data_IF_829138009702
#
_entry.id   IF_829138009702
#
_cell.length_a   1.000
_cell.length_b   1.000
_cell.length_c   1.000
_cell.angle_alpha   90.00
_cell.angle_beta   90.00
_cell.angle_gamma   90.00
#
_symmetry.space_group_name_H-M   'P 1'
#
loop_
_entity.id
_entity.type
_entity.pdbx_description
1 polymer ?
#
# COMPACT_ATOMS: atom_id res chain seq x y z
N UNK A 1 -6.93 -19.47 17.59
CA UNK A 1 -5.91 -18.55 15.81
C UNK A 1 -7.43 -17.62 15.70
N UNK A 2 -6.20 -16.21 15.74
CA UNK A 2 -7.80 -15.17 15.48
C UNK A 2 -8.16 -15.04 13.90
N UNK A 3 -9.59 -14.54 14.06
CA UNK A 3 -10.32 -14.62 12.56
C UNK A 3 -10.20 -13.12 12.13
N UNK A 4 -10.23 -13.35 10.73
CA UNK A 4 -10.72 -12.21 10.13
C UNK A 4 -11.08 -10.82 10.55
N UNK A 5 -12.53 -11.12 11.69
CA UNK A 5 -13.41 -10.21 12.06
C UNK A 5 -12.98 -10.17 13.45
N UNK A 6 -12.19 -10.78 13.76
CA UNK A 6 -11.50 -10.42 15.40
C UNK A 6 -10.48 -9.07 14.66
N UNK A 7 -9.83 -9.19 13.67
CA UNK A 7 -8.37 -8.18 13.40
C UNK A 7 -9.18 -6.90 12.85
N UNK A 8 -10.58 -7.38 12.20
CA UNK A 8 -11.36 -6.23 11.83
C UNK A 8 -11.76 -5.19 13.27
N UNK A 9 -12.19 -5.93 13.77
CA UNK A 9 -12.62 -5.31 15.42
C UNK A 9 -11.60 -4.44 16.02
N UNK A 10 -10.11 -5.15 15.98
CA UNK A 10 -9.03 -4.39 16.29
C UNK A 10 -8.49 -3.03 16.06
N UNK A 11 -8.60 -3.25 14.33
CA UNK A 11 -8.46 -2.26 13.46
C UNK A 11 -10.06 -1.00 13.58
N UNK A 12 -11.01 -1.16 13.96
CA UNK A 12 -12.20 -0.75 14.46
C UNK A 12 -11.67 0.48 15.84
N UNK A 13 -10.76 -0.26 16.42
CA UNK A 13 -10.78 0.37 17.78
C UNK A 13 -9.53 1.24 17.89
N UNK A 14 -8.46 0.93 17.36
CA UNK A 14 -7.47 1.60 16.83
C UNK A 14 -6.38 1.14 16.37
N UNK A 15 -5.56 2.26 14.89
CA UNK A 15 -4.01 1.51 14.23
C UNK A 15 -3.23 0.98 15.39
N UNK A 16 -3.02 1.82 16.91
CA UNK A 16 -2.18 1.01 17.82
C UNK A 16 -2.82 -0.29 18.77
N UNK A 17 -4.44 0.03 18.63
CA UNK A 17 -4.56 -1.84 19.12
C UNK A 17 -4.20 -2.92 18.89
N UNK A 18 -4.22 -2.54 17.43
CA UNK A 18 -3.96 -3.83 16.01
C UNK A 18 -2.48 -3.85 16.20
N UNK A 19 -1.39 -2.42 16.46
CA UNK A 19 0.03 -2.80 16.31
C UNK A 19 0.44 -3.35 17.50
N UNK A 20 -0.08 -3.36 18.34
CA UNK A 20 0.06 -4.39 20.10
C UNK A 20 -0.37 -5.16 20.18
N UNK A 21 -1.03 -6.14 19.27
CA UNK A 21 -1.88 -7.22 19.25
C UNK A 21 -0.57 -7.67 18.20
N UNK A 22 -0.08 -6.98 17.27
CA UNK A 22 0.97 -7.90 16.44
C UNK A 22 2.35 -7.88 17.07
N UNK A 23 2.25 -7.29 18.15
CA UNK A 23 3.59 -7.35 18.45
C UNK A 23 3.26 -8.34 19.63
N UNK A 24 2.88 -8.44 20.19
CA UNK A 24 2.50 -10.04 21.04
C UNK A 24 2.38 -10.99 20.21
N UNK A 25 1.85 -11.40 19.06
CA UNK A 25 1.83 -12.33 18.50
C UNK A 25 2.51 -12.32 16.90
N UNK A 26 3.53 -12.11 17.01
CA UNK A 26 4.59 -12.23 15.68
C UNK A 26 4.82 -12.85 14.87
N UNK A 27 4.46 -14.10 15.37
CA UNK A 27 4.66 -15.34 13.86
C UNK A 27 3.09 -15.77 13.45
N UNK A 28 1.89 -14.96 14.28
CA UNK A 28 0.87 -15.26 13.63
C UNK A 28 0.65 -14.62 11.88
N UNK A 29 0.32 -15.59 11.65
CA UNK A 29 -0.42 -15.17 9.88
C UNK A 29 -1.73 -14.26 9.91
N UNK A 30 -1.38 -12.66 9.71
CA UNK A 30 -3.14 -11.88 9.41
C UNK A 30 -3.12 -12.14 7.81
N UNK A 31 -4.81 -12.65 8.14
CA UNK A 31 -5.42 -13.04 6.51
C UNK A 31 -6.42 -11.79 6.53
N UNK A 32 -6.39 -10.65 5.88
CA UNK A 32 -7.17 -9.50 5.41
C UNK A 32 -7.81 -9.65 4.21
N UNK A 33 -7.80 -10.91 3.27
CA UNK A 33 -7.84 -10.84 1.99
C UNK A 33 -9.68 -11.03 1.59
N UNK A 34 -9.67 -9.65 0.56
CA UNK A 34 -11.25 -8.99 0.38
C UNK A 34 -12.14 -8.35 1.49
N UNK A 35 -10.98 -7.72 2.66
CA UNK A 35 -11.37 -7.09 3.95
C UNK A 35 -12.08 -5.96 3.22
N UNK A 36 -12.85 -4.82 3.86
CA UNK A 36 -13.68 -3.69 3.46
C UNK A 36 -12.83 -2.91 4.65
N UNK A 37 -11.85 -2.22 4.48
CA UNK A 37 -10.94 -1.06 5.42
C UNK A 37 -11.86 0.26 5.02
N UNK A 38 -12.64 0.65 3.73
CA UNK A 38 -12.73 1.98 3.30
C UNK A 38 -13.50 3.10 4.41
N UNK A 39 -12.32 4.38 4.07
CA UNK A 39 -12.74 5.35 5.04
C UNK A 39 -12.26 5.71 6.45
N UNK A 40 -11.33 4.42 6.75
CA UNK A 40 -10.78 4.23 8.35
C UNK A 40 -9.69 5.06 8.20
N UNK A 41 -9.58 5.63 9.91
CA UNK A 41 -8.20 5.91 10.01
C UNK A 41 -7.74 5.16 10.32
N UNK A 42 -6.21 5.15 9.47
CA UNK A 42 -5.39 3.52 10.25
C UNK A 42 -4.23 4.11 9.79
N UNK A 43 -4.07 5.20 10.54
CA UNK A 43 -2.46 6.33 10.51
C UNK A 43 -1.66 5.45 11.20
N UNK A 44 -0.17 5.10 11.08
CA UNK A 44 0.82 4.30 11.43
C UNK A 44 0.31 2.97 11.91
N UNK A 45 -0.36 2.43 11.06
CA UNK A 45 -0.78 0.73 10.75
C UNK A 45 0.52 -0.15 10.87
N UNK A 46 0.63 -1.11 11.19
CA UNK A 46 1.45 -2.15 10.46
C UNK A 46 0.99 -3.06 10.22
N UNK A 47 1.00 -2.79 8.66
CA UNK A 47 0.48 -4.28 8.02
C UNK A 47 1.56 -5.15 6.93
N UNK A 48 2.81 -4.83 8.21
CA UNK A 48 4.22 -5.82 7.36
C UNK A 48 3.56 -7.30 6.85
N UNK A 49 3.87 -7.88 6.35
CA UNK A 49 4.01 -9.29 5.58
C UNK A 49 2.22 -9.72 5.54
N UNK A 50 1.65 -8.73 5.71
CA UNK A 50 -0.02 -9.33 5.98
C UNK A 50 -0.64 -9.75 4.63
N UNK A 51 -1.52 -10.55 4.46
CA UNK A 51 -2.49 -10.92 3.05
C UNK A 51 -4.04 -9.50 3.21
N UNK A 52 -3.49 -8.53 2.49
CA UNK A 52 -4.46 -8.02 1.77
C UNK A 52 -4.35 -7.96 0.50
N UNK A 53 -4.60 -8.97 0.26
CA UNK A 53 -5.26 -9.14 -1.63
C UNK A 53 -6.88 -8.72 -1.67
N UNK A 54 -6.80 -8.23 -2.83
CA UNK A 54 -8.45 -7.40 -3.12
C UNK A 54 -9.35 -7.08 -1.90
N UNK A 55 -8.52 -6.07 -1.07
CA UNK A 55 -8.84 -5.39 0.03
C UNK A 55 -9.59 -4.21 -0.26
N UNK A 56 -10.92 -3.62 0.22
CA UNK A 56 -10.95 -1.97 -0.16
C UNK A 56 -10.46 -1.09 0.96
N UNK A 57 -9.22 -0.37 0.42
CA UNK A 57 -8.77 0.67 1.84
C UNK A 57 -9.07 1.97 1.37
N UNK A 58 -9.74 2.17 -0.26
CA UNK A 58 -10.48 3.48 -0.61
C UNK A 58 -11.01 4.90 0.40
N UNK A 59 -9.87 5.74 0.21
CA UNK A 59 -10.40 6.82 0.96
C UNK A 59 -9.71 6.93 2.91
N UNK A 60 -9.16 6.12 2.94
CA UNK A 60 -8.07 5.45 4.01
C UNK A 60 -7.32 6.76 4.36
N UNK A 61 -7.04 7.05 5.67
CA UNK A 61 -6.23 7.75 6.09
C UNK A 61 -4.48 6.75 6.51
N UNK A 62 -3.69 6.94 5.88
CA UNK A 62 -2.88 5.55 5.91
C UNK A 62 -1.20 6.20 6.29
N UNK A 63 -1.26 7.53 6.93
CA UNK A 63 0.20 8.07 6.72
C UNK A 63 1.29 7.42 7.55
N UNK A 64 2.23 7.27 7.13
CA UNK A 64 3.50 6.66 8.01
C UNK A 64 2.85 4.78 7.96
N UNK A 65 1.87 4.46 8.01
CA UNK A 65 1.53 2.98 7.45
C UNK A 65 2.69 2.18 7.24
N UNK A 66 3.01 0.84 7.41
CA UNK A 66 3.87 -0.06 6.85
C UNK A 66 3.39 -1.28 6.41
N UNK A 67 4.04 -1.08 4.88
CA UNK A 67 3.32 -2.60 4.52
C UNK A 67 4.49 -3.48 3.78
N UNK A 68 5.40 -3.10 4.55
CA UNK A 68 6.70 -4.15 3.69
C UNK A 68 6.54 -5.43 3.85
N UNK A 69 6.72 -6.32 2.73
CA UNK A 69 6.27 -7.47 2.70
C UNK A 69 5.13 -8.11 2.30
N UNK A 70 4.10 -7.00 2.61
CA UNK A 70 2.61 -7.65 2.03
C UNK A 70 2.22 -7.96 1.11
N UNK A 71 1.26 -8.49 0.70
CA UNK A 71 0.49 -9.29 -0.41
C UNK A 71 -0.80 -8.11 -0.42
N UNK A 72 -0.61 -7.47 -1.76
CA UNK A 72 -1.82 -6.63 -2.13
C UNK A 72 -2.15 -6.70 -3.61
N UNK A 73 -2.53 -7.51 -4.04
CA UNK A 73 -2.41 -7.75 -5.04
C UNK A 73 -4.32 -7.44 -5.50
N UNK A 74 -4.01 -6.57 -6.37
CA UNK A 74 -6.15 -6.42 -6.48
C UNK A 74 -6.63 -5.29 -5.73
N UNK A 75 -5.86 -4.89 -4.95
CA UNK A 75 -6.12 -4.08 -3.95
C UNK A 75 -6.86 -2.71 -3.95
N UNK A 76 -7.63 -1.85 -3.61
CA UNK A 76 -8.20 -0.56 -4.08
C UNK A 76 -7.38 0.37 -2.65
N UNK A 77 -6.47 0.85 -3.10
CA UNK A 77 -6.47 2.80 -2.45
C UNK A 77 -6.36 3.42 -3.39
N UNK A 78 -7.75 3.95 -3.79
CA UNK A 78 -7.82 4.87 -4.39
C UNK A 78 -8.26 5.96 -3.54
N UNK A 79 -7.88 7.16 -3.64
CA UNK A 79 -8.08 8.69 -2.86
C UNK A 79 -7.45 8.17 -1.62
N UNK A 80 -6.33 7.55 -1.39
CA UNK A 80 -6.15 6.87 0.26
C UNK A 80 -5.01 8.27 0.33
N UNK A 81 -4.67 8.43 1.52
CA UNK A 81 -3.52 9.00 2.15
C UNK A 81 -2.54 8.63 2.76
N UNK A 82 -1.11 8.49 2.06
CA UNK A 82 -0.09 7.19 2.06
C UNK A 82 0.73 8.03 2.55
N UNK A 83 1.11 9.04 2.80
CA UNK A 83 2.29 10.28 3.13
C UNK A 83 2.80 9.73 4.12
N UNK A 84 4.57 8.84 3.29
CA UNK A 84 5.51 8.82 4.05
C UNK A 84 5.19 6.94 4.60
N UNK A 85 4.21 6.36 3.97
CA UNK A 85 4.16 4.79 3.95
C UNK A 85 5.17 4.76 3.66
N UNK A 86 5.41 2.88 3.89
CA UNK A 86 6.73 1.93 3.19
C UNK A 86 5.56 1.17 2.75
N UNK A 87 6.11 0.21 1.65
CA UNK A 87 5.90 -0.82 0.55
C UNK A 87 6.84 -1.56 -0.23
N UNK A 88 8.13 -1.65 0.96
CA UNK A 88 9.34 -2.59 0.19
C UNK A 88 8.91 -3.60 0.17
N UNK A 89 9.39 -4.11 -1.00
CA UNK A 89 9.23 -5.67 -1.30
C UNK A 89 7.54 -6.43 -1.29
N UNK A 90 6.68 -4.96 -1.42
CA UNK A 90 5.32 -5.72 -1.51
C UNK A 90 5.04 -6.31 -2.93
N UNK A 91 3.95 -6.71 -2.66
CA UNK A 91 3.12 -7.46 -4.35
C UNK A 91 1.71 -6.64 -4.39
N UNK A 92 2.15 -5.35 -5.54
CA UNK A 92 0.58 -4.63 -5.46
C UNK A 92 0.18 -5.34 -6.63
N UNK A 93 0.51 -6.13 -7.41
CA UNK A 93 0.28 -6.39 -8.82
C UNK A 93 -1.81 -5.78 -9.09
N UNK A 94 -1.57 -5.22 -10.19
CA UNK A 94 -2.99 -4.90 -10.54
C UNK A 94 -3.63 -4.02 -9.68
N UNK A 95 -3.16 -3.32 -8.52
CA UNK A 95 -3.75 -2.52 -7.16
C UNK A 95 -4.03 -1.04 -8.18
N UNK A 96 -4.95 -0.35 -7.38
CA UNK A 96 -4.86 0.85 -7.83
C UNK A 96 -4.51 2.11 -6.70
N UNK A 97 -3.60 2.98 -7.23
CA UNK A 97 -3.52 4.26 -6.28
C UNK A 97 -4.35 5.45 -6.92
N UNK A 98 -5.21 5.34 -8.24
CA UNK A 98 -5.67 6.95 -8.29
C UNK A 98 -6.36 7.94 -7.46
N UNK A 99 -5.68 8.88 -7.87
CA UNK A 99 -5.46 10.01 -7.00
C UNK A 99 -5.12 9.82 -5.64
N UNK A 100 -4.66 9.15 -5.21
CA UNK A 100 -3.66 8.73 -4.29
C UNK A 100 -2.56 10.07 -3.52
N UNK A 101 -2.47 10.42 -2.06
CA UNK A 101 -1.09 11.28 -1.96
C UNK A 101 -0.20 10.23 -1.47
N UNK A 102 0.76 10.05 -2.13
CA UNK A 102 2.15 9.38 -2.27
C UNK A 102 3.67 9.37 -1.71
N UNK A 103 3.09 10.94 -1.19
CA UNK A 103 3.92 12.00 -1.02
C UNK A 103 4.99 10.92 -0.22
N UNK A 104 6.45 11.20 -0.57
CA UNK A 104 7.36 10.24 0.43
C UNK A 104 7.34 8.97 0.84
N UNK A 105 6.68 7.95 -0.05
CA UNK A 105 6.35 6.88 0.19
C UNK A 105 7.50 6.25 -0.15
N UNK A 106 7.91 5.18 0.17
CA UNK A 106 8.58 3.86 0.02
C UNK A 106 8.43 2.70 -0.50
N UNK A 107 8.77 2.50 -2.33
CA UNK A 107 8.32 1.12 -2.64
C UNK A 107 9.66 0.55 -3.16
N UNK A 108 10.76 0.63 -2.53
CA UNK A 108 12.12 -0.21 -3.20
C UNK A 108 11.61 -1.54 -2.96
N UNK A 109 11.92 -2.35 -3.92
CA UNK A 109 11.81 -4.14 -4.61
C UNK A 109 10.32 -4.08 -4.77
N UNK A 110 9.52 -3.32 -4.87
CA UNK A 110 7.70 -3.53 -4.70
C UNK A 110 7.90 -4.27 -6.24
N UNK A 111 6.85 -5.01 -6.18
CA UNK A 111 5.84 -5.71 -7.44
C UNK A 111 4.95 -4.56 -8.22
N UNK A 112 4.87 -3.58 -8.67
CA UNK A 112 4.06 -2.83 -9.35
C UNK A 112 3.88 -3.28 -10.50
N UNK A 113 3.66 -3.97 -11.08
CA UNK A 113 3.09 -4.90 -12.35
C UNK A 113 1.60 -4.29 -12.81
N UNK A 114 1.53 -3.24 -13.48
CA UNK A 114 0.06 -2.93 -14.08
C UNK A 114 -0.87 -2.25 -12.59
N UNK A 115 -0.06 -1.79 -12.00
CA UNK A 115 -0.63 -0.92 -11.02
C UNK A 115 -0.87 0.67 -11.62
N UNK A 116 -2.06 1.01 -11.61
CA UNK A 116 -2.49 2.35 -11.83
C UNK A 116 -2.78 3.10 -10.40
N UNK A 117 -1.42 3.90 -10.97
CA UNK A 117 -1.08 5.29 -10.45
C UNK A 117 -1.65 6.96 -11.27
N UNK A 118 -2.51 6.97 -11.76
CA UNK A 118 -3.14 7.88 -12.45
C UNK A 118 -3.60 8.65 -11.21
N UNK A 119 -3.10 10.39 -11.57
CA UNK A 119 -3.35 11.47 -10.72
C UNK A 119 -2.90 11.46 -9.57
N UNK A 120 -2.11 10.29 -9.03
CA UNK A 120 -1.84 10.04 -8.04
C UNK A 120 -0.50 10.93 -7.76
N UNK A 121 0.08 11.99 -6.79
CA UNK A 121 0.97 12.76 -6.26
C UNK A 121 1.64 11.73 -5.57
N UNK A 122 3.26 11.24 -6.26
CA UNK A 122 4.22 10.63 -6.36
C UNK A 122 5.42 11.59 -5.71
N UNK A 123 5.22 12.77 -5.03
CA UNK A 123 6.61 13.61 -4.94
C UNK A 123 7.28 13.58 -3.72
N UNK A 124 8.60 12.85 -3.83
CA UNK A 124 9.47 12.39 -3.04
C UNK A 124 9.58 11.05 -2.38
N UNK A 125 8.72 10.26 -3.70
CA UNK A 125 8.54 8.92 -3.86
C UNK A 125 9.80 7.82 -4.18
N UNK A 126 9.97 6.83 -3.43
CA UNK A 126 11.26 6.07 -4.32
C UNK A 126 10.74 5.16 -4.39
N UNK A 127 11.85 4.57 -5.44
CA UNK A 127 11.32 3.25 -6.02
C UNK A 127 12.60 2.33 -6.34
N UNK A 128 13.47 1.77 -5.43
CA UNK A 128 14.73 1.22 -6.15
C UNK A 128 14.14 -0.24 -6.23
N UNK A 129 14.44 -0.71 -7.77
CA UNK A 129 14.49 -1.73 -7.85
C UNK A 129 12.98 -2.40 -8.03
N UNK A 130 12.19 -1.29 -7.98
CA UNK A 130 11.16 -1.77 -7.97
C UNK A 130 10.57 -2.22 -10.01
N UNK A 131 9.85 -3.09 -9.74
CA UNK A 131 8.99 -3.21 -11.63
C UNK A 131 8.15 -2.82 -12.20
N UNK A 132 8.13 -2.21 -12.45
CA UNK A 132 6.99 -1.23 -13.25
C UNK A 132 6.23 -1.69 -14.89
N UNK A 133 6.54 -3.15 -14.91
CA UNK A 133 5.79 -3.59 -16.20
C UNK A 133 4.40 -3.62 -16.22
N UNK A 134 4.17 -2.36 -17.22
CA UNK A 134 2.91 -2.39 -17.77
C UNK A 134 1.90 -1.28 -16.78
N UNK A 135 2.62 -0.67 -15.72
CA UNK A 135 1.82 0.08 -14.64
C UNK A 135 1.71 1.45 -15.46
N UNK A 136 0.69 1.84 -14.95
CA UNK A 136 -0.27 3.24 -15.70
C UNK A 136 0.28 4.70 -14.21
N UNK A 137 0.98 5.34 -15.03
CA UNK A 137 1.36 6.62 -14.69
C UNK A 137 0.77 7.86 -14.93
N UNK A 138 0.07 7.86 -15.48
CA UNK A 138 -0.78 9.02 -17.04
C UNK A 138 -1.57 9.94 -15.67
N UNK A 139 -0.65 11.06 -15.93
CA UNK A 139 -1.32 12.46 -15.38
C UNK A 139 -0.57 12.11 -13.12
N UNK A 140 -0.06 11.09 -13.37
CA UNK A 140 0.31 11.28 -12.20
C UNK A 140 2.12 12.31 -11.83
N UNK A 141 1.96 13.19 -10.32
CA UNK A 141 3.39 13.85 -9.91
C UNK A 141 4.32 13.28 -10.05
N UNK A 142 5.44 12.85 -10.30
CA UNK A 142 6.21 12.54 -10.27
C UNK A 142 7.69 13.27 -10.35
N UNK A 143 8.54 13.11 -9.50
CA UNK A 143 10.59 13.65 -9.75
C UNK A 143 11.07 11.64 -10.30
N UNK A 144 11.60 11.85 -11.62
CA UNK A 144 12.48 11.12 -12.56
C UNK A 144 13.73 10.74 -12.03
N UNK A 145 14.26 11.44 -11.06
CA UNK A 145 15.51 11.49 -10.14
C UNK A 145 15.52 10.61 -8.71
N UNK A 146 14.12 10.73 -8.46
CA UNK A 146 13.98 9.51 -7.11
C UNK A 146 13.67 8.00 -7.94
N UNK A 147 13.40 7.78 -9.45
CA UNK A 147 13.07 6.19 -9.34
C UNK A 147 14.04 5.95 -10.57
N UNK A 148 14.83 5.05 -9.50
CA UNK A 148 15.93 4.01 -10.04
C UNK A 148 15.51 3.09 -10.23
N UNK A 149 14.49 2.84 -11.05
CA UNK A 149 13.61 1.63 -11.63
C UNK A 149 13.63 1.58 -13.26
N UNK A 150 13.59 0.68 -13.68
CA UNK A 150 13.09 0.39 -15.63
C UNK A 150 11.59 0.64 -15.21
N UNK A 151 11.35 1.83 -16.19
CA UNK A 151 10.20 2.10 -16.63
C UNK A 151 9.58 1.55 -18.00
N UNK A 152 10.83 1.03 -18.34
CA UNK A 152 10.17 0.43 -19.80
C UNK A 152 8.94 -0.80 -19.80
N UNK A 153 7.75 -0.41 -20.70
CA UNK A 153 6.83 -1.02 -20.32
C UNK A 153 5.82 0.03 -19.83
N UNK A 154 6.22 0.84 -19.27
CA UNK A 154 5.15 1.41 -18.05
C UNK A 154 4.61 2.34 -18.86
N UNK A 155 3.27 3.46 -19.17
CA UNK A 155 2.44 3.96 -19.80
C UNK A 155 2.87 5.69 -19.07
N UNK A 156 3.32 6.47 -19.10
CA UNK A 156 3.57 8.15 -18.48
C UNK A 156 3.48 8.83 -19.33
N UNK A 157 2.21 9.05 -20.49
CA UNK A 157 1.58 10.31 -21.06
C UNK A 157 0.00 10.36 -20.23
#
# INVERSE_FOLDING_TARGET
>A
MTTAADIEALLAESPRAFNEYRAAHPDEPINLFEANLAWRNLEGVDFAGVDLRRCWLEGCTLAGARFDGARMDYANLRSTKLRGATFRDASLRWATFQHADLRDTVFDGANLRRVVFCDADLTGAVFRNANFAEADLRWATYQMDTIESDLSGACIR
#
